data_IF_223418615323
#
_entry.id   IF_223418615323
#
_cell.length_a   1.000
_cell.length_b   1.000
_cell.length_c   1.000
_cell.angle_alpha   90.00
_cell.angle_beta   90.00
_cell.angle_gamma   90.00
#
_symmetry.space_group_name_H-M   'P 1'
#
loop_
_entity.id
_entity.type
_entity.pdbx_description
1 polymer ?
#
# COMPACT_ATOMS: atom_id res chain seq x y z
N UNK A 1 20.56 -61.84 8.60
CA UNK A 1 21.69 -61.03 8.31
C UNK A 1 20.92 -60.70 7.06
N UNK A 2 20.20 -62.14 5.86
CA UNK A 2 19.72 -61.15 4.99
C UNK A 2 18.33 -60.03 5.20
N UNK A 3 17.41 -60.65 6.00
CA UNK A 3 15.81 -59.92 6.35
C UNK A 3 16.07 -58.56 6.45
N UNK A 4 17.32 -57.94 7.38
CA UNK A 4 17.82 -57.03 7.72
C UNK A 4 18.32 -55.59 6.68
N UNK A 5 19.09 -56.11 5.94
CA UNK A 5 19.67 -56.30 4.66
C UNK A 5 18.56 -55.40 3.92
N UNK A 6 17.29 -56.06 3.81
CA UNK A 6 16.21 -55.43 2.85
C UNK A 6 15.32 -54.18 3.78
N UNK A 7 15.34 -54.76 5.08
CA UNK A 7 14.62 -53.55 5.80
C UNK A 7 15.35 -52.08 5.74
N UNK A 8 16.73 -52.34 5.93
CA UNK A 8 17.35 -50.57 5.95
C UNK A 8 17.66 -50.39 4.20
N UNK A 9 17.63 -51.20 2.99
CA UNK A 9 17.33 -50.74 1.87
C UNK A 9 15.74 -50.16 1.71
N UNK A 10 15.36 -50.83 2.10
CA UNK A 10 13.57 -49.85 1.98
C UNK A 10 13.76 -48.81 2.33
N UNK A 11 14.10 -48.68 3.94
CA UNK A 11 14.13 -47.16 4.26
C UNK A 11 15.34 -46.21 3.45
N UNK A 12 16.09 -46.52 3.12
CA UNK A 12 17.44 -45.83 2.27
C UNK A 12 16.54 -45.64 1.23
N UNK A 13 15.78 -46.22 0.63
CA UNK A 13 14.84 -45.62 -0.32
C UNK A 13 13.79 -44.69 -0.58
N UNK A 14 13.00 -45.15 0.72
CA UNK A 14 12.03 -44.25 1.48
C UNK A 14 12.58 -42.76 1.71
N UNK A 15 13.65 -42.48 2.59
CA UNK A 15 14.40 -41.62 2.34
C UNK A 15 14.62 -40.68 1.63
N UNK A 16 15.57 -41.40 0.47
CA UNK A 16 15.75 -40.77 -1.20
C UNK A 16 14.82 -40.30 -1.79
N UNK A 17 13.46 -40.92 -2.02
CA UNK A 17 12.17 -40.66 -1.90
C UNK A 17 11.91 -39.49 -1.30
N UNK A 18 11.50 -39.64 0.11
CA UNK A 18 11.30 -38.23 0.85
C UNK A 18 12.22 -37.26 0.47
N UNK A 19 14.01 -37.40 0.31
CA UNK A 19 14.42 -36.15 -0.15
C UNK A 19 14.55 -35.59 -1.31
N UNK A 20 13.86 -36.13 -2.45
CA UNK A 20 14.17 -35.90 -4.05
C UNK A 20 12.65 -35.21 -3.87
N UNK A 21 11.59 -35.13 -3.07
CA UNK A 21 10.29 -34.57 -2.71
C UNK A 21 10.67 -33.38 -1.83
N UNK A 22 11.08 -34.19 -0.61
CA UNK A 22 10.99 -32.48 0.14
C UNK A 22 12.24 -31.76 0.00
N UNK A 23 13.09 -31.22 -0.88
CA UNK A 23 14.03 -30.49 -1.26
C UNK A 23 13.74 -29.79 -2.03
N UNK A 24 13.19 -30.30 -3.08
CA UNK A 24 13.04 -29.25 -3.94
C UNK A 24 11.49 -28.14 -3.53
N UNK A 25 10.64 -28.69 -2.77
CA UNK A 25 9.46 -28.74 -1.96
C UNK A 25 9.78 -27.69 -1.20
N UNK A 26 11.03 -27.53 -0.67
CA UNK A 26 11.28 -26.27 0.69
C UNK A 26 11.96 -25.44 0.13
N UNK A 27 12.89 -26.01 -1.26
CA UNK A 27 13.95 -24.70 -2.27
C UNK A 27 12.64 -23.56 -2.70
N UNK A 28 11.21 -24.22 -3.09
CA UNK A 28 10.10 -23.35 -3.97
C UNK A 28 9.67 -22.61 -2.39
N UNK A 29 9.21 -22.94 -1.88
CA UNK A 29 8.79 -22.52 -0.74
C UNK A 29 9.11 -21.20 -0.04
N UNK A 30 10.83 -21.62 0.06
CA UNK A 30 11.92 -20.32 -0.02
C UNK A 30 12.10 -19.50 -0.76
N UNK A 31 12.05 -19.74 -1.85
CA UNK A 31 12.06 -18.68 -2.77
C UNK A 31 10.76 -17.53 -3.12
N UNK A 32 9.47 -18.81 -3.09
CA UNK A 32 8.50 -17.63 -3.39
C UNK A 32 8.30 -16.97 -2.17
N UNK A 33 8.57 -16.97 -0.53
CA UNK A 33 8.39 -16.42 0.48
C UNK A 33 9.24 -15.31 0.41
N UNK A 34 10.42 -15.40 -0.04
CA UNK A 34 11.60 -14.48 0.02
C UNK A 34 11.64 -12.98 -0.90
N UNK A 35 10.32 -13.88 -2.23
CA UNK A 35 9.83 -12.42 -3.04
C UNK A 35 8.87 -12.17 -2.39
N UNK A 36 7.99 -12.79 -2.10
CA UNK A 36 6.66 -12.16 -1.64
C UNK A 36 7.06 -10.84 -0.39
N UNK A 37 8.03 -11.24 0.75
CA UNK A 37 8.49 -10.33 1.07
C UNK A 37 9.22 -9.38 0.44
N UNK A 38 10.26 -9.26 -0.31
CA UNK A 38 10.46 -8.30 -1.08
C UNK A 38 9.46 -7.61 -1.95
N UNK A 39 8.64 -8.23 -2.05
CA UNK A 39 7.30 -7.53 -2.56
C UNK A 39 6.88 -6.34 -1.71
N UNK A 40 6.31 -6.92 -0.21
CA UNK A 40 5.89 -6.51 0.76
C UNK A 40 6.87 -5.10 1.70
N UNK A 41 7.78 -5.30 1.33
CA UNK A 41 8.68 -4.35 1.66
C UNK A 41 8.90 -3.24 0.49
N UNK A 42 8.78 -3.33 -0.69
CA UNK A 42 8.12 -2.48 -1.37
C UNK A 42 7.27 -1.71 -1.56
N UNK A 43 5.96 -2.39 -1.72
CA UNK A 43 4.70 -1.93 -0.88
C UNK A 43 4.80 -1.01 0.47
N UNK A 44 5.26 -0.93 1.16
CA UNK A 44 5.53 -0.25 2.53
C UNK A 44 6.35 0.98 1.83
N UNK A 45 7.48 0.63 1.46
CA UNK A 45 8.61 2.46 0.80
C UNK A 45 7.75 2.61 0.27
N UNK A 46 6.60 1.97 -0.63
CA UNK A 46 5.97 2.99 -2.30
C UNK A 46 4.98 3.98 -0.89
N UNK A 47 3.99 3.03 0.08
CA UNK A 47 3.00 3.78 0.96
C UNK A 47 3.94 4.69 1.78
N UNK A 48 4.87 4.64 2.28
CA UNK A 48 5.81 5.65 2.94
C UNK A 48 6.22 6.97 2.33
N UNK A 49 6.22 6.70 1.10
CA UNK A 49 6.84 7.57 -0.19
C UNK A 49 5.03 8.26 -0.31
N UNK A 50 4.19 8.13 -0.63
CA UNK A 50 3.11 8.10 -0.89
C UNK A 50 2.52 8.99 0.23
N UNK A 51 2.67 8.88 1.44
CA UNK A 51 1.95 8.92 2.69
C UNK A 51 2.98 10.52 3.31
N UNK A 52 4.57 10.92 3.27
CA UNK A 52 5.16 11.53 3.25
C UNK A 52 4.69 12.96 2.26
N UNK A 53 4.71 12.70 1.19
CA UNK A 53 4.69 13.93 -0.10
C UNK A 53 3.02 14.50 0.33
N UNK A 54 1.78 13.17 0.86
CA UNK A 54 0.41 13.78 0.97
C UNK A 54 0.56 14.52 2.32
N UNK A 55 1.15 13.94 3.13
CA UNK A 55 1.61 14.83 4.49
C UNK A 55 1.56 16.61 4.35
N UNK A 56 3.32 16.66 3.38
CA UNK A 56 3.58 17.73 3.23
C UNK A 56 2.78 18.66 2.58
N UNK A 57 1.91 18.32 1.32
CA UNK A 57 0.60 18.46 0.78
C UNK A 57 -0.48 18.88 1.45
N UNK A 58 -1.11 18.10 2.76
CA UNK A 58 -2.02 18.37 3.41
C UNK A 58 -1.45 20.03 4.49
N UNK A 59 -0.20 19.45 4.93
CA UNK A 59 0.57 20.63 5.61
C UNK A 59 0.22 21.99 5.03
N UNK A 60 0.72 22.18 4.01
CA UNK A 60 0.85 23.28 2.97
C UNK A 60 -0.95 23.86 3.48
N UNK A 61 -1.92 22.68 2.71
CA UNK A 61 -3.66 23.81 2.77
C UNK A 61 -4.07 23.35 4.36
N UNK A 62 -3.08 23.77 5.25
CA UNK A 62 -3.31 23.81 6.71
C UNK A 62 -3.54 25.44 6.65
N UNK A 63 -2.56 26.00 6.29
CA UNK A 63 -2.29 26.99 6.52
C UNK A 63 -3.69 28.28 5.97
N UNK A 64 -5.00 27.33 5.27
CA UNK A 64 -6.48 27.98 4.68
C UNK A 64 -6.20 28.85 3.67
N UNK A 65 -7.45 28.79 2.92
CA UNK A 65 -7.49 29.74 1.34
C UNK A 65 -7.08 31.01 1.19
N UNK A 66 -7.20 31.85 2.22
CA UNK A 66 -7.04 33.08 2.58
C UNK A 66 -5.39 33.68 2.76
N UNK A 67 -4.62 32.45 2.98
CA UNK A 67 -3.12 32.89 3.31
C UNK A 67 -2.47 31.78 2.45
N UNK A 68 -2.99 30.57 1.71
CA UNK A 68 -2.21 30.28 0.54
C UNK A 68 -2.07 30.94 -0.96
N UNK A 69 -0.65 31.42 -0.68
CA UNK A 69 0.17 31.89 -2.06
C UNK A 69 -0.01 31.27 -3.32
N UNK A 70 -0.28 31.50 -4.60
CA UNK A 70 -0.43 30.64 -5.64
C UNK A 70 0.72 29.87 -5.69
N UNK A 71 1.85 30.48 -5.52
CA UNK A 71 2.97 29.69 -5.43
C UNK A 71 2.93 28.10 -4.50
N UNK A 72 2.18 27.86 -3.48
CA UNK A 72 1.69 27.29 -2.47
C UNK A 72 0.71 26.46 -3.29
N UNK A 73 -0.44 26.54 -3.98
CA UNK A 73 -1.24 25.58 -4.54
C UNK A 73 -0.47 25.37 -5.48
N UNK A 74 0.81 26.03 -6.35
CA UNK A 74 1.57 24.99 -7.13
C UNK A 74 2.38 23.51 -6.57
N UNK A 75 2.70 24.17 -5.32
CA UNK A 75 3.45 23.22 -4.84
C UNK A 75 2.43 21.99 -4.27
N UNK A 76 1.28 22.26 -3.69
CA UNK A 76 0.40 21.26 -3.39
C UNK A 76 0.16 20.37 -4.24
N UNK A 77 -0.56 20.82 -6.04
CA UNK A 77 -0.62 20.33 -7.08
C UNK A 77 0.47 19.32 -7.06
N UNK A 78 1.79 19.84 -7.32
CA UNK A 78 2.86 18.84 -7.79
C UNK A 78 2.95 17.79 -6.63
N UNK A 79 2.60 17.93 -5.23
CA UNK A 79 3.10 16.96 -4.10
C UNK A 79 1.56 16.13 -4.75
N UNK A 80 0.22 16.63 -4.91
CA UNK A 80 -0.40 15.39 -5.12
C UNK A 80 -0.43 14.59 -6.21
N UNK A 81 0.26 14.97 -7.41
CA UNK A 81 1.20 13.97 -8.41
C UNK A 81 2.27 13.51 -8.04
N UNK A 82 2.78 13.84 -7.33
CA UNK A 82 4.02 12.60 -6.90
C UNK A 82 3.74 11.84 -6.09
N UNK A 83 2.72 12.35 -4.90
CA UNK A 83 1.89 10.94 -4.49
C UNK A 83 1.35 10.18 -5.57
N UNK A 84 0.58 10.44 -6.33
CA UNK A 84 0.27 9.60 -7.43
C UNK A 84 1.17 8.35 -8.08
N UNK A 85 2.27 9.14 -7.91
CA UNK A 85 2.95 8.29 -8.68
C UNK A 85 3.66 7.15 -8.00
N UNK A 86 3.93 7.23 -6.75
CA UNK A 86 3.86 6.25 -5.47
C UNK A 86 2.47 5.37 -5.29
N UNK A 87 1.28 6.13 -5.75
CA UNK A 87 0.47 5.15 -5.90
C UNK A 87 0.55 4.06 -7.27
N UNK A 88 0.78 4.77 -8.10
CA UNK A 88 0.73 4.17 -9.36
C UNK A 88 2.09 2.99 -9.50
N UNK A 89 2.82 3.14 -8.67
CA UNK A 89 3.57 2.01 -8.34
C UNK A 89 3.28 1.12 -7.51
N UNK A 90 2.70 1.33 -6.60
CA UNK A 90 1.89 0.71 -5.85
C UNK A 90 0.63 0.11 -6.44
N UNK A 91 0.08 -0.04 -7.63
CA UNK A 91 -0.91 -0.83 -7.95
C UNK A 91 -0.09 -1.42 -9.30
N UNK A 92 1.02 -1.31 -9.49
CA UNK A 92 1.51 -2.32 -10.63
C UNK A 92 2.33 -3.32 -9.43
N UNK A 93 2.11 -3.29 -8.32
CA UNK A 93 2.97 -4.36 -7.34
C UNK A 93 1.61 -4.78 -6.65
N UNK A 94 0.85 -4.50 -6.56
CA UNK A 94 -0.82 -4.90 -5.79
C UNK A 94 -1.94 -5.11 -7.00
N UNK A 95 -1.92 -5.84 -7.74
CA UNK A 95 -2.94 -5.84 -9.04
C UNK A 95 -4.02 -6.51 -8.34
N UNK A 96 -3.85 -7.04 -7.31
CA UNK A 96 -5.22 -7.78 -7.05
C UNK A 96 -6.00 -6.67 -6.86
N UNK A 97 -5.60 -5.57 -6.17
CA UNK A 97 -6.32 -4.18 -5.78
C UNK A 97 -6.29 -3.51 -6.38
N UNK A 98 -5.88 -3.16 -7.87
CA UNK A 98 -5.94 -2.42 -9.08
C UNK A 98 -6.95 -1.32 -8.75
N UNK A 99 -8.36 -1.93 -8.69
CA UNK A 99 -9.57 -0.95 -8.85
C UNK A 99 -9.49 -0.16 -7.83
N UNK A 100 -9.28 -0.67 -6.61
CA UNK A 100 -9.35 0.11 -5.49
C UNK A 100 -8.52 1.35 -5.21
N UNK A 101 -7.08 1.21 -5.61
CA UNK A 101 -5.94 2.09 -5.53
C UNK A 101 -6.63 2.90 -6.43
N UNK A 102 -6.85 3.01 -7.91
CA UNK A 102 -7.01 3.39 -9.17
C UNK A 102 -8.31 4.57 -8.51
N UNK A 103 -9.49 3.96 -7.95
CA UNK A 103 -9.96 5.32 -7.08
C UNK A 103 -9.74 6.11 -6.37
N UNK A 104 -8.23 5.85 -5.35
CA UNK A 104 -7.79 6.99 -4.55
C UNK A 104 -6.77 7.56 -5.81
N UNK A 105 -6.43 7.00 -6.73
CA UNK A 105 -5.46 7.90 -7.59
C UNK A 105 -6.20 8.85 -8.34
N UNK A 106 -7.49 8.54 -9.00
CA UNK A 106 -8.28 9.38 -9.78
C UNK A 106 -8.97 10.47 -8.43
N UNK A 107 -8.91 10.27 -7.77
CA UNK A 107 -9.54 11.57 -6.84
C UNK A 107 -8.28 12.37 -6.27
N UNK A 108 -7.05 11.86 -6.15
CA UNK A 108 -5.91 12.52 -6.24
C UNK A 108 -5.85 13.54 -7.41
N UNK A 109 -5.68 12.83 -8.92
CA UNK A 109 -5.47 13.40 -10.14
C UNK A 109 -6.77 14.37 -10.58
N UNK A 110 -7.96 14.18 -9.91
CA UNK A 110 -9.20 15.34 -9.98
C UNK A 110 -9.09 16.49 -9.03
N UNK A 111 -7.91 15.99 -7.96
CA UNK A 111 -8.18 17.45 -6.89
C UNK A 111 -6.48 18.22 -7.37
N UNK A 112 -5.57 17.21 -8.20
CA UNK A 112 -4.25 18.27 -8.48
C UNK A 112 -4.65 18.68 -9.69
N UNK A 113 -5.69 18.23 -10.39
CA UNK A 113 -5.80 19.39 -12.16
C UNK A 113 -6.72 20.32 -11.66
N UNK A 114 -7.22 20.43 -10.84
CA UNK A 114 -8.53 21.58 -10.42
C UNK A 114 -8.50 22.00 -9.43
N UNK A 115 -6.73 22.42 -8.85
CA UNK A 115 -6.77 22.76 -6.94
C UNK A 115 -7.37 23.77 -6.68
N UNK A 116 -6.99 24.70 -7.42
CA UNK A 116 -7.28 26.40 -7.47
C UNK A 116 -8.97 26.46 -7.46
N UNK A 117 -9.92 25.75 -8.30
CA UNK A 117 -11.48 26.21 -8.61
C UNK A 117 -11.98 24.67 -7.69
N UNK A 118 -11.47 23.85 -7.20
CA UNK A 118 -11.82 22.96 -6.53
C UNK A 118 -11.94 23.57 -4.57
N UNK A 119 -10.34 24.09 -4.57
CA UNK A 119 -10.66 25.11 -3.15
C UNK A 119 -12.07 26.03 -3.12
N UNK A 120 -11.79 26.83 -4.49
CA UNK A 120 -12.92 28.06 -4.58
C UNK A 120 -14.02 27.59 -4.50
N UNK A 121 -14.47 26.58 -4.86
CA UNK A 121 -15.79 25.95 -4.87
C UNK A 121 -16.20 25.33 -3.36
N UNK A 122 -15.44 25.00 -2.80
CA UNK A 122 -15.46 24.15 -1.05
C UNK A 122 -16.55 25.30 -0.25
N UNK A 123 -17.07 25.55 0.42
CA UNK A 123 -17.38 26.24 1.71
C UNK A 123 -16.08 26.27 2.79
N UNK A 124 -16.15 27.14 3.27
CA UNK A 124 -14.92 27.25 4.93
C UNK A 124 -14.85 26.46 5.57
N UNK A 125 -16.14 25.92 5.81
CA UNK A 125 -16.01 24.49 6.69
C UNK A 125 -15.37 23.19 5.84
N UNK A 126 -15.78 23.00 4.81
CA UNK A 126 -15.02 21.91 4.19
C UNK A 126 -13.80 22.20 3.53
N UNK A 127 -13.21 23.38 3.34
CA UNK A 127 -11.65 23.40 3.26
C UNK A 127 -11.11 23.29 4.68
N UNK A 128 -11.58 23.58 5.82
CA UNK A 128 -10.75 23.14 6.89
C UNK A 128 -10.49 21.53 6.99
N UNK A 129 -11.12 21.02 6.64
CA UNK A 129 -11.58 19.66 6.55
C UNK A 129 -10.62 19.12 5.80
N UNK A 130 -10.45 19.21 4.50
CA UNK A 130 -9.57 18.75 3.69
C UNK A 130 -8.41 18.51 3.95
N UNK A 131 -7.25 19.32 4.76
CA UNK A 131 -6.01 18.70 5.00
C UNK A 131 -6.18 17.31 6.02
N UNK A 132 -7.11 17.46 6.72
CA UNK A 132 -7.63 16.19 8.13
C UNK A 132 -7.54 15.20 6.83
N UNK A 133 -8.69 15.29 6.29
CA UNK A 133 -8.86 14.01 5.22
C UNK A 133 -7.40 13.60 4.10
N UNK A 134 -6.74 14.45 3.97
CA UNK A 134 -5.77 13.64 3.20
C UNK A 134 -4.47 12.97 4.10
N UNK A 135 -4.15 13.64 5.20
CA UNK A 135 -3.79 12.98 6.19
C UNK A 135 -4.21 11.52 6.70
N UNK A 136 -5.60 11.41 6.80
CA UNK A 136 -6.35 10.30 6.96
C UNK A 136 -6.35 9.18 5.42
N UNK A 137 -6.04 10.04 4.86
CA UNK A 137 -6.12 9.12 3.44
C UNK A 137 -4.24 8.40 3.81
N UNK A 138 -3.86 9.62 3.80
CA UNK A 138 -2.38 8.60 3.83
C UNK A 138 -1.64 8.09 5.22
N UNK A 139 -2.42 8.30 6.11
CA UNK A 139 -1.87 7.33 7.26
C UNK A 139 -2.55 5.58 7.28
N UNK A 140 -4.03 5.90 6.49
CA UNK A 140 -4.51 4.69 6.08
C UNK A 140 -3.74 3.70 5.03
N UNK A 141 -3.64 4.94 3.88
CA UNK A 141 -2.51 3.68 3.06
C UNK A 141 -0.99 3.43 4.11
N UNK A 142 -0.54 3.79 4.47
CA UNK A 142 0.55 3.26 5.58
C UNK A 142 0.29 2.64 6.11
N UNK A 143 -0.89 2.45 6.97
CA UNK A 143 -1.36 1.27 7.62
C UNK A 143 -1.90 -0.34 6.61
N UNK A 144 -1.93 0.51 5.85
CA UNK A 144 -2.85 -0.91 5.08
C UNK A 144 -1.35 -1.95 4.72
N UNK A 145 -0.36 -0.71 4.35
CA UNK A 145 0.54 -1.87 3.66
C UNK A 145 1.85 -2.06 4.93
N UNK A 146 1.47 -1.19 6.20
CA UNK A 146 2.19 -2.19 7.43
C UNK A 146 2.14 -2.94 8.55
N UNK A 147 0.62 -3.64 8.04
CA UNK A 147 0.00 -4.63 9.05
C UNK A 147 1.08 -6.05 9.32
N UNK A 148 2.41 -6.19 8.53
CA UNK A 148 3.65 -7.48 8.56
C UNK A 148 4.55 -6.57 9.92
N UNK A 149 4.55 -5.40 9.30
CA UNK A 149 5.69 -4.74 10.27
C UNK A 149 5.52 -4.44 11.90
N UNK A 150 4.34 -4.07 11.87
CA UNK A 150 4.23 -4.22 13.62
C UNK A 150 4.46 -5.16 14.33
N UNK A 151 4.36 -7.03 13.53
CA UNK A 151 4.67 -8.27 13.90
C UNK A 151 5.91 -8.32 13.64
N UNK A 152 6.17 -8.03 12.45
CA UNK A 152 8.03 -8.07 12.20
C UNK A 152 9.58 -7.65 13.01
N UNK A 153 8.71 -6.00 13.62
CA UNK A 153 10.12 -5.29 13.57
C UNK A 153 10.00 -4.35 12.11
N UNK A 154 8.88 -4.53 10.94
CA UNK A 154 9.77 -4.15 9.17
C UNK A 154 9.94 -5.29 8.81
N UNK A 155 11.13 -6.02 9.56
CA UNK A 155 11.86 -7.30 9.08
C UNK A 155 11.04 -8.99 9.09
N UNK A 156 10.19 -9.50 8.07
CA UNK A 156 9.38 -10.51 7.93
C UNK A 156 10.24 -11.78 8.01
N UNK A 157 10.40 -12.62 8.72
CA UNK A 157 11.54 -13.91 8.57
C UNK A 157 11.29 -14.85 7.76
N UNK A 158 11.53 -15.58 7.06
CA UNK A 158 11.07 -16.67 6.32
C UNK A 158 9.79 -17.40 7.12
N UNK A 159 9.82 -17.48 8.20
CA UNK A 159 8.87 -18.42 9.08
C UNK A 159 7.51 -17.81 9.69
N UNK A 160 7.22 -16.33 9.18
CA UNK A 160 6.16 -15.27 9.64
C UNK A 160 4.87 -15.80 8.46
N UNK A 161 4.02 -16.22 9.18
CA UNK A 161 3.01 -16.86 9.05
C UNK A 161 1.54 -15.64 9.38
N UNK A 162 2.08 -14.80 9.73
CA UNK A 162 0.63 -13.43 10.46
C UNK A 162 0.24 -12.66 8.74
N UNK A 163 -0.25 -11.96 9.16
CA UNK A 163 -1.08 -10.94 8.03
C UNK A 163 -0.57 -10.29 7.12
N UNK A 164 -0.48 -10.83 5.73
CA UNK A 164 0.21 -10.27 4.80
C UNK A 164 -0.70 -8.65 4.88
N UNK A 165 0.45 -7.59 3.86
CA UNK A 165 -0.12 -6.64 2.88
C UNK A 165 -1.58 -7.12 1.77
N UNK A 166 -2.21 -6.31 1.20
CA UNK A 166 -2.24 -5.10 2.25
C UNK A 166 -3.83 -5.68 3.27
N UNK A 167 -4.09 -4.69 4.22
CA UNK A 167 -4.87 -4.89 5.16
C UNK A 167 -6.22 -4.51 4.55
N UNK A 168 -7.19 -5.58 3.86
CA UNK A 168 -8.45 -5.03 3.28
C UNK A 168 -9.65 -4.51 3.69
N UNK A 169 -9.15 -3.93 4.95
CA UNK A 169 -10.96 -3.14 5.79
C UNK A 169 -9.95 -1.63 5.64
N UNK A 170 -8.72 -1.95 6.15
CA UNK A 170 -8.26 -0.33 6.02
C UNK A 170 -7.84 0.39 4.72
N UNK A 171 -7.74 -0.96 3.74
CA UNK A 171 -7.87 -0.55 1.83
C UNK A 171 -9.26 0.34 1.69
N UNK A 172 -10.58 -0.25 2.07
CA UNK A 172 -11.95 -0.34 1.79
C UNK A 172 -12.21 0.84 2.67
N UNK A 173 -11.49 1.28 3.66
CA UNK A 173 -11.79 3.16 4.17
C UNK A 173 -11.12 3.95 3.84
N UNK A 174 -9.49 3.62 3.61
CA UNK A 174 -9.01 4.57 2.32
C UNK A 174 -10.08 4.95 1.00
N UNK A 175 -10.47 4.03 0.77
CA UNK A 175 -11.27 4.28 -0.80
C UNK A 175 -12.36 5.25 -0.52
N UNK A 176 -12.95 4.66 0.39
CA UNK A 176 -14.50 5.22 0.92
C UNK A 176 -14.15 7.10 1.51
N UNK A 177 -13.22 6.91 1.71
CA UNK A 177 -12.44 8.36 1.95
C UNK A 177 -11.91 9.30 0.67
N UNK A 178 -11.28 8.86 0.46
CA UNK A 178 -11.38 8.99 -1.30
C UNK A 178 -12.08 9.48 -2.10
N UNK A 179 -13.18 8.34 -2.10
CA UNK A 179 -14.14 8.55 -3.00
C UNK A 179 -15.32 10.11 -2.47
N UNK A 180 -15.29 9.80 -1.08
CA UNK A 180 -16.14 10.86 -0.38
C UNK A 180 -15.53 12.50 0.01
N UNK A 181 -14.57 12.31 -0.94
CA UNK A 181 -14.66 14.03 -0.60
C UNK A 181 -15.07 14.99 -0.92
N UNK A 182 -15.18 16.54 0.14
CA UNK A 182 -15.89 17.26 -0.40
C UNK A 182 -15.76 17.78 -1.54
N UNK A 183 -17.25 18.34 -2.36
CA UNK A 183 -17.05 18.91 -3.50
C UNK A 183 -16.75 18.08 -5.04
N UNK A 184 -15.86 16.80 -4.87
CA UNK A 184 -15.98 16.18 -5.65
C UNK A 184 -17.21 15.22 -6.19
N UNK A 185 -17.42 15.12 -7.56
CA UNK A 185 -18.49 14.56 -8.14
C UNK A 185 -18.28 13.58 -7.76
N UNK A 186 -19.30 12.17 -7.88
CA UNK A 186 -18.98 10.80 -7.67
C UNK A 186 -18.33 10.15 -8.72
N UNK A 187 -17.66 8.88 -8.22
CA UNK A 187 -16.54 8.62 -9.43
C UNK A 187 -17.57 7.81 -9.91
N UNK A 188 -17.53 7.35 -11.65
CA UNK A 188 -18.40 6.73 -12.10
C UNK A 188 -18.05 4.97 -11.39
N UNK A 189 -19.55 4.70 -11.27
CA UNK A 189 -19.49 3.31 -11.18
C UNK A 189 -19.02 1.71 -11.98
#
# INVERSE_FOLDING_TARGET
>A
MLKESVVLRRWLLVGLILAMVMLPVGVYWGVQRASSYSRWQTQFRLAQSFTFILEDCSGLLQAGPETLSESALVVAGNDLRYAGYSLDALIRLDWDHANQLDRIGYALVRLETNLSTYLGNLTSAQRNTLPSLLHALADKILSTYTNYARFTGGNPSLWYFGPSPPDENLLKQAVDLAVNWPGLPPLPT
#
